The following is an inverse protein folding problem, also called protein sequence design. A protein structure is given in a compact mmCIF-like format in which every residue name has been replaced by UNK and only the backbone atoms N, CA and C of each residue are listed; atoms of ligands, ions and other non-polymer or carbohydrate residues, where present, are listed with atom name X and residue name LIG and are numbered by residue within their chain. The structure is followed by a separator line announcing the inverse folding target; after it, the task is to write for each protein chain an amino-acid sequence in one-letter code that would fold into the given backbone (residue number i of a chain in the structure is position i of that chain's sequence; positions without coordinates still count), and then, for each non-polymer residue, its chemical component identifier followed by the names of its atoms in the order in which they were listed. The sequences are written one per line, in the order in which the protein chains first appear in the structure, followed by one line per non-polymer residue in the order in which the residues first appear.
data_IF_138721963470
#
_entry.id   IF_138721963470
#
_cell.length_a   1.000
_cell.length_b   1.000
_cell.length_c   1.000
_cell.angle_alpha   90.00
_cell.angle_beta   90.00
_cell.angle_gamma   90.00
#
_symmetry.space_group_name_H-M   'P 1'
#
loop_
_entity.id
_entity.type
_entity.pdbx_description
1 polymer ?
#
# COMPACT_ATOMS: atom_id res chain seq x y z
N UNK A 1 0.84 -130.08 -43.80
CA UNK A 1 -0.05 -128.73 -42.42
C UNK A 1 0.78 -128.37 -40.97
N UNK A 2 2.23 -129.11 -41.25
CA UNK A 2 3.17 -128.05 -40.46
C UNK A 2 3.49 -127.25 -40.66
N UNK A 3 4.04 -126.43 -41.51
CA UNK A 3 4.56 -125.28 -41.98
C UNK A 3 3.53 -124.15 -41.90
N UNK A 4 2.55 -124.29 -42.30
CA UNK A 4 1.06 -123.16 -42.73
C UNK A 4 0.75 -122.75 -41.71
N UNK A 5 0.82 -123.64 -40.22
CA UNK A 5 0.13 -123.67 -38.86
C UNK A 5 1.48 -122.17 -38.57
N UNK A 6 2.66 -122.99 -38.68
CA UNK A 6 3.85 -122.05 -38.35
C UNK A 6 3.84 -120.64 -38.35
N UNK A 7 3.45 -120.55 -40.02
CA UNK A 7 3.17 -119.16 -40.52
C UNK A 7 2.33 -118.80 -40.09
N UNK A 8 0.93 -118.96 -39.50
CA UNK A 8 -0.01 -118.04 -39.29
C UNK A 8 0.41 -117.69 -37.56
N UNK A 9 1.17 -118.66 -36.77
CA UNK A 9 1.58 -118.25 -35.61
C UNK A 9 2.49 -117.36 -35.42
N UNK A 10 3.48 -116.84 -36.36
CA UNK A 10 4.17 -116.13 -36.85
C UNK A 10 3.58 -114.77 -36.83
N UNK A 11 2.23 -114.68 -37.75
CA UNK A 11 1.93 -113.50 -38.23
C UNK A 11 1.20 -112.93 -36.95
N UNK A 12 0.73 -114.07 -36.31
CA UNK A 12 0.02 -113.70 -35.16
C UNK A 12 0.90 -113.08 -33.90
N UNK A 13 1.79 -113.06 -33.75
CA UNK A 13 2.87 -112.85 -32.65
C UNK A 13 3.37 -111.89 -33.30
N UNK A 14 3.71 -112.00 -34.46
CA UNK A 14 3.79 -109.83 -34.97
C UNK A 14 2.66 -108.96 -35.46
N UNK A 15 1.56 -109.76 -34.97
CA UNK A 15 0.29 -108.17 -34.89
C UNK A 15 0.26 -108.22 -33.30
N UNK A 16 0.23 -109.12 -32.76
CA UNK A 16 0.20 -108.92 -31.31
C UNK A 16 1.45 -107.88 -30.68
N UNK A 17 2.80 -108.17 -31.24
CA UNK A 17 4.06 -107.54 -31.05
C UNK A 17 3.22 -105.83 -31.25
N UNK A 18 3.06 -105.40 -32.85
CA UNK A 18 2.83 -104.26 -33.36
C UNK A 18 1.81 -103.65 -32.43
N UNK A 19 0.38 -104.50 -31.62
CA UNK A 19 -0.78 -103.94 -31.52
C UNK A 19 -0.26 -103.56 -30.24
N UNK A 20 0.67 -104.52 -28.81
CA UNK A 20 0.95 -104.13 -27.98
C UNK A 20 1.89 -103.02 -28.00
N UNK A 21 2.76 -102.73 -29.17
CA UNK A 21 3.61 -101.40 -29.44
C UNK A 21 2.88 -100.14 -29.48
N UNK A 22 1.74 -100.47 -30.72
CA UNK A 22 0.87 -99.13 -30.62
C UNK A 22 0.05 -98.76 -29.35
N UNK A 23 -0.35 -99.65 -28.51
CA UNK A 23 -1.03 -99.65 -27.09
C UNK A 23 0.11 -98.76 -26.49
N UNK A 24 0.93 -99.49 -26.00
CA UNK A 24 2.16 -98.45 -25.31
C UNK A 24 2.33 -97.31 -26.09
N UNK A 25 2.71 -96.82 -27.03
CA UNK A 25 2.93 -95.70 -27.73
C UNK A 25 2.01 -94.33 -28.11
N UNK A 26 0.74 -95.10 -27.56
CA UNK A 26 -0.68 -94.40 -27.60
C UNK A 26 -0.45 -93.75 -26.36
N UNK A 27 -1.08 -94.91 -24.92
CA UNK A 27 -0.72 -94.77 -23.34
C UNK A 27 0.77 -93.45 -23.13
N UNK A 28 1.83 -94.01 -23.98
CA UNK A 28 2.79 -92.99 -23.23
C UNK A 28 2.45 -90.86 -24.11
N UNK A 29 2.11 -91.61 -25.27
CA UNK A 29 1.89 -89.89 -26.10
C UNK A 29 0.56 -89.70 -25.31
N UNK A 30 -0.08 -89.86 -25.00
CA UNK A 30 -1.97 -89.84 -24.14
C UNK A 30 -1.22 -89.15 -22.62
N UNK A 31 -0.49 -89.74 -21.68
CA UNK A 31 0.26 -89.39 -20.48
C UNK A 31 0.92 -87.92 -20.93
N UNK A 32 2.03 -87.81 -21.87
CA UNK A 32 2.82 -86.65 -22.04
C UNK A 32 1.71 -85.47 -22.47
N UNK A 33 0.60 -86.13 -23.55
CA UNK A 33 -0.25 -84.79 -24.05
C UNK A 33 -1.23 -84.36 -22.27
N UNK A 34 -1.71 -85.01 -21.81
CA UNK A 34 -2.38 -85.05 -20.23
C UNK A 34 -1.55 -83.97 -19.12
N UNK A 35 -0.08 -84.55 -19.24
CA UNK A 35 1.04 -83.32 -18.68
C UNK A 35 1.34 -82.17 -19.17
N UNK A 36 1.20 -82.30 -20.65
CA UNK A 36 1.30 -80.93 -21.19
C UNK A 36 -0.13 -79.93 -21.37
N UNK A 37 -1.17 -80.65 -21.16
CA UNK A 37 -2.41 -79.40 -20.60
C UNK A 37 -2.84 -79.09 -19.33
N UNK A 38 -2.39 -80.28 -18.43
CA UNK A 38 -2.30 -79.30 -16.75
C UNK A 38 -1.06 -79.26 -16.58
N UNK A 39 0.66 -78.44 -17.44
CA UNK A 39 1.18 -77.43 -17.19
C UNK A 39 0.54 -76.80 -18.11
N UNK A 40 -0.21 -76.52 -18.92
CA UNK A 40 -0.67 -75.00 -19.76
C UNK A 40 -1.95 -75.00 -18.54
N UNK A 41 -2.54 -75.37 -18.54
CA UNK A 41 -3.92 -75.04 -16.69
C UNK A 41 -3.58 -73.99 -16.56
N UNK A 42 -1.87 -74.57 -15.58
CA UNK A 42 -1.34 -73.89 -14.35
C UNK A 42 -0.67 -72.36 -14.57
N UNK A 43 -0.63 -72.79 -16.20
CA UNK A 43 0.44 -71.61 -16.52
C UNK A 43 -1.05 -70.46 -16.85
N UNK A 44 -2.11 -71.20 -17.32
CA UNK A 44 -3.23 -69.90 -17.53
C UNK A 44 -3.84 -69.29 -16.25
N UNK A 45 -3.83 -70.39 -15.23
CA UNK A 45 -4.40 -70.10 -13.84
C UNK A 45 -3.20 -68.77 -13.26
N UNK A 46 -1.97 -68.69 -13.46
CA UNK A 46 -0.95 -67.61 -13.08
C UNK A 46 -1.07 -66.58 -13.77
N UNK A 47 -1.26 -66.53 -15.28
CA UNK A 47 -1.57 -65.38 -16.26
C UNK A 47 -2.63 -64.67 -15.88
N UNK A 48 -3.84 -65.39 -15.22
CA UNK A 48 -5.10 -64.53 -14.88
C UNK A 48 -4.57 -64.01 -13.51
N UNK A 49 -4.21 -64.36 -12.40
CA UNK A 49 -3.41 -63.77 -11.00
C UNK A 49 -2.56 -62.65 -11.24
N UNK A 50 -1.73 -62.75 -12.41
CA UNK A 50 -0.60 -61.83 -12.28
C UNK A 50 -1.54 -60.33 -13.34
N UNK A 51 -2.49 -60.92 -14.56
CA UNK A 51 -3.33 -59.77 -14.97
C UNK A 51 -3.78 -58.93 -13.68
N UNK A 52 -4.91 -59.60 -13.11
CA UNK A 52 -5.86 -59.28 -11.60
C UNK A 52 -4.98 -58.36 -10.88
N UNK A 53 -3.96 -58.96 -10.23
CA UNK A 53 -3.06 -57.70 -9.95
C UNK A 53 -2.48 -56.65 -10.68
N UNK A 54 -2.09 -56.92 -11.56
CA UNK A 54 -1.63 -55.78 -12.60
C UNK A 54 -2.87 -54.39 -12.78
N UNK A 55 -4.21 -55.45 -12.86
CA UNK A 55 -5.16 -54.07 -13.09
C UNK A 55 -5.35 -53.41 -12.13
N UNK A 56 -5.38 -54.01 -10.61
CA UNK A 56 -5.45 -53.46 -9.48
C UNK A 56 -4.31 -52.19 -9.21
N UNK A 57 -2.95 -52.82 -9.62
CA UNK A 57 -1.89 -51.33 -9.67
C UNK A 57 -1.99 -50.71 -10.48
N UNK A 58 -2.88 -50.92 -11.57
CA UNK A 58 -3.19 -49.46 -12.62
C UNK A 58 -4.22 -48.52 -11.96
N UNK A 59 -5.08 -49.07 -11.33
CA UNK A 59 -6.05 -48.41 -10.62
C UNK A 59 -5.35 -47.48 -9.65
N UNK A 60 -4.56 -48.52 -8.61
CA UNK A 60 -4.48 -47.51 -7.48
C UNK A 60 -3.11 -46.56 -7.97
N UNK A 61 -2.42 -47.19 -8.87
CA UNK A 61 -1.79 -45.91 -9.61
C UNK A 61 -2.48 -44.72 -10.07
N UNK A 62 -3.76 -44.58 -11.02
CA UNK A 62 -4.50 -43.57 -11.57
C UNK A 62 -5.17 -43.17 -9.83
N UNK A 63 -5.17 -43.45 -9.35
CA UNK A 63 -6.08 -42.71 -7.69
C UNK A 63 -4.92 -41.93 -7.44
N UNK A 64 -3.58 -42.44 -6.84
CA UNK A 64 -2.73 -41.66 -6.88
C UNK A 64 -2.34 -40.63 -7.93
N UNK A 65 -2.23 -40.55 -9.09
CA UNK A 65 -2.02 -39.65 -9.91
C UNK A 65 -3.28 -38.75 -9.96
N UNK A 66 -4.55 -39.01 -9.30
CA UNK A 66 -5.46 -38.13 -9.29
C UNK A 66 -5.14 -37.16 -7.95
N UNK A 67 -4.69 -37.78 -6.94
CA UNK A 67 -4.36 -37.08 -5.37
C UNK A 67 -3.45 -36.04 -5.60
N UNK A 68 -2.22 -36.43 -6.26
CA UNK A 68 -1.03 -35.97 -6.99
C UNK A 68 -1.76 -34.23 -7.38
N UNK A 69 -2.31 -34.53 -8.70
CA UNK A 69 -2.93 -33.02 -9.01
C UNK A 69 -4.05 -32.36 -8.15
N UNK A 70 -4.85 -33.54 -7.49
CA UNK A 70 -5.70 -32.45 -6.52
C UNK A 70 -4.69 -31.17 -5.40
N UNK A 71 -3.35 -32.19 -5.15
CA UNK A 71 -2.20 -31.44 -3.90
C UNK A 71 -1.39 -30.30 -4.77
N UNK A 72 -1.22 -30.57 -5.93
CA UNK A 72 -0.51 -29.49 -6.56
C UNK A 72 -1.12 -28.65 -6.76
N UNK A 73 -3.02 -28.32 -6.92
CA UNK A 73 -4.14 -27.27 -7.71
C UNK A 73 -3.91 -27.11 -5.77
N UNK A 74 -3.75 -27.52 -4.70
CA UNK A 74 -3.95 -26.67 -3.29
C UNK A 74 -2.55 -26.18 -3.06
N UNK A 75 -1.25 -26.84 -3.12
CA UNK A 75 -0.10 -25.85 -3.30
C UNK A 75 0.20 -24.87 -3.82
N UNK A 76 -0.03 -24.61 -5.13
CA UNK A 76 -0.79 -23.32 -5.90
C UNK A 76 -1.44 -22.68 -5.09
N UNK A 77 -2.86 -22.94 -4.66
CA UNK A 77 -3.79 -21.53 -4.18
C UNK A 77 -3.30 -21.14 -2.61
N UNK A 78 -2.07 -22.07 -2.28
CA UNK A 78 -1.43 -21.50 -0.45
C UNK A 78 -0.33 -20.89 -1.43
N UNK A 79 0.46 -21.23 -2.30
CA UNK A 79 1.32 -20.09 -2.88
C UNK A 79 1.13 -18.40 -3.43
N UNK A 80 -0.29 -18.64 -4.00
CA UNK A 80 -0.56 -17.27 -3.88
C UNK A 80 -1.09 -16.59 -3.03
N UNK A 81 -1.75 -17.38 -2.09
CA UNK A 81 -2.21 -16.82 -0.37
C UNK A 81 -1.17 -16.62 0.02
N UNK A 82 -0.20 -16.98 0.17
CA UNK A 82 0.96 -16.27 1.17
C UNK A 82 1.99 -15.14 0.47
N UNK A 83 1.91 -15.00 -1.07
CA UNK A 83 1.98 -14.06 -1.93
C UNK A 83 1.14 -12.68 -1.65
N UNK A 84 0.31 -12.76 -1.64
CA UNK A 84 -0.74 -11.72 -0.96
C UNK A 84 -0.34 -11.14 0.35
N UNK A 85 -0.42 -12.34 1.39
CA UNK A 85 0.07 -11.94 2.31
C UNK A 85 1.34 -11.07 2.70
N UNK A 86 2.43 -11.26 2.34
CA UNK A 86 3.61 -10.94 1.86
C UNK A 86 3.76 -9.54 1.43
N UNK A 87 2.79 -9.23 0.33
CA UNK A 87 2.83 -7.78 0.18
C UNK A 87 2.07 -6.65 1.13
N UNK A 88 0.93 -7.45 1.60
CA UNK A 88 0.24 -6.56 3.16
C UNK A 88 1.50 -6.18 4.03
N UNK A 89 2.42 -7.93 4.40
CA UNK A 89 3.45 -7.33 5.44
C UNK A 89 4.42 -6.17 4.81
N UNK A 90 4.53 -6.23 3.23
CA UNK A 90 5.59 -5.04 3.34
C UNK A 90 5.35 -3.40 3.05
N UNK A 91 4.16 -3.77 2.73
CA UNK A 91 3.24 -2.46 2.94
C UNK A 91 2.94 -1.77 4.55
N UNK A 92 2.91 -2.83 5.33
CA UNK A 92 2.46 -2.64 6.36
C UNK A 92 4.12 -2.22 7.52
N UNK A 93 4.98 -2.53 6.95
CA UNK A 93 6.24 -2.16 7.02
C UNK A 93 6.93 -1.05 6.68
N UNK A 94 6.71 -0.75 5.85
CA UNK A 94 7.09 0.60 5.52
C UNK A 94 6.04 1.56 5.65
N UNK A 95 4.72 1.56 5.84
CA UNK A 95 4.11 2.58 6.92
C UNK A 95 4.75 2.88 8.27
N UNK A 96 4.83 1.25 9.04
CA UNK A 96 5.26 1.73 10.37
C UNK A 96 6.93 2.34 10.23
N UNK A 97 7.59 2.11 9.07
CA UNK A 97 9.30 3.41 8.96
C UNK A 97 8.94 4.55 8.98
N UNK A 98 7.98 5.25 7.96
CA UNK A 98 7.51 6.31 7.80
C UNK A 98 6.79 7.28 9.12
N UNK A 99 6.17 6.02 10.23
CA UNK A 99 5.47 6.83 11.42
C UNK A 99 6.83 6.60 12.76
N UNK A 100 7.81 5.91 12.57
CA UNK A 100 8.66 5.80 13.04
C UNK A 100 9.70 7.12 12.89
N UNK A 101 10.52 7.62 11.33
CA UNK A 101 10.38 8.85 11.28
C UNK A 101 9.95 10.06 11.21
N UNK A 102 8.43 10.18 11.37
CA UNK A 102 7.80 11.30 11.66
C UNK A 102 7.96 11.24 13.21
N UNK A 103 7.81 10.27 13.92
CA UNK A 103 7.94 10.48 15.63
C UNK A 103 9.38 10.75 15.94
N UNK A 104 10.16 10.72 15.44
CA UNK A 104 12.01 10.97 15.47
C UNK A 104 11.74 12.80 15.37
N UNK A 105 10.45 12.58 14.21
CA UNK A 105 11.19 14.39 13.92
C UNK A 105 10.66 14.85 15.00
N UNK A 106 9.15 14.36 15.19
CA UNK A 106 7.86 15.40 16.19
C UNK A 106 8.99 15.22 17.59
N UNK A 107 10.16 14.60 18.06
CA UNK A 107 10.66 14.34 18.86
C UNK A 107 11.86 15.14 19.14
N UNK A 108 12.65 15.11 17.91
CA UNK A 108 13.69 16.20 18.03
C UNK A 108 12.80 18.03 18.08
N UNK A 109 12.10 18.07 17.68
CA UNK A 109 10.95 19.30 17.17
C UNK A 109 10.91 19.35 18.60
N UNK A 110 9.85 18.72 19.74
CA UNK A 110 9.55 18.94 21.04
C UNK A 110 10.51 19.71 21.68
N UNK A 111 11.90 18.97 21.65
CA UNK A 111 12.92 19.78 22.08
C UNK A 111 13.52 21.01 21.90
N UNK A 112 13.57 20.94 20.45
CA UNK A 112 13.57 22.74 19.99
C UNK A 112 12.80 23.75 20.49
N UNK A 113 11.74 23.28 20.93
CA UNK A 113 10.45 24.34 21.22
C UNK A 113 10.95 24.54 22.64
N UNK A 114 11.17 23.48 23.45
CA UNK A 114 11.44 23.53 24.61
C UNK A 114 13.20 24.57 25.18
N UNK A 115 13.75 23.91 24.36
CA UNK A 115 14.92 24.60 24.03
C UNK A 115 14.97 26.42 23.75
N UNK A 116 13.98 26.96 22.73
CA UNK A 116 13.49 27.70 22.88
C UNK A 116 12.57 28.60 23.76
N UNK A 117 11.50 27.85 24.52
CA UNK A 117 10.89 28.62 25.56
C UNK A 117 11.82 29.12 26.73
N UNK A 118 13.02 27.98 26.74
CA UNK A 118 14.07 27.79 27.79
C UNK A 118 15.02 29.17 27.89
N UNK A 119 15.18 29.57 26.58
CA UNK A 119 15.75 30.90 26.08
C UNK A 119 15.18 31.71 26.51
N UNK A 120 13.77 32.38 26.69
CA UNK A 120 12.71 33.17 26.65
C UNK A 120 13.48 33.87 28.21
N UNK A 121 13.90 33.18 28.57
CA UNK A 121 13.60 33.89 30.32
C UNK A 121 12.56 34.43 30.86
N UNK A 122 12.77 34.39 32.57
CA UNK A 122 11.41 34.49 33.48
C UNK A 122 10.42 36.03 32.28
N UNK A 123 10.82 36.10 31.74
CA UNK A 123 9.23 37.42 30.75
C UNK A 123 8.23 36.56 30.50
N UNK A 124 7.12 36.71 31.18
CA UNK A 124 5.78 36.04 31.34
C UNK A 124 5.38 35.84 30.19
N UNK A 125 5.42 34.67 29.59
CA UNK A 125 4.47 34.14 28.30
C UNK A 125 3.23 34.66 28.54
N UNK A 126 2.53 35.46 28.16
CA UNK A 126 1.18 35.54 28.02
C UNK A 126 -0.18 34.20 26.94
N UNK A 127 -0.03 33.23 27.52
CA UNK A 127 -1.42 32.33 27.02
C UNK A 127 -2.66 32.80 26.37
N UNK A 128 -2.92 33.35 25.78
CA UNK A 128 -4.27 33.05 25.50
C UNK A 128 -4.61 32.21 24.18
N UNK A 129 -6.02 31.24 24.29
CA UNK A 129 -6.22 30.82 23.50
C UNK A 129 -6.98 31.56 22.58
N UNK A 130 -7.51 31.49 21.34
CA UNK A 130 -8.28 31.82 20.38
C UNK A 130 -8.86 30.82 19.66
N UNK A 131 -10.18 30.70 19.82
CA UNK A 131 -10.64 29.48 19.50
C UNK A 131 -9.32 28.39 19.97
N UNK A 132 -9.77 27.32 18.80
CA UNK A 132 -8.55 26.34 19.26
C UNK A 132 -6.90 26.75 18.67
N UNK A 133 -6.39 27.78 18.50
CA UNK A 133 -4.95 28.56 18.10
C UNK A 133 -4.52 28.71 19.56
N UNK A 134 -3.50 28.14 19.92
CA UNK A 134 -2.19 29.16 21.08
C UNK A 134 -1.66 30.40 20.59
N UNK A 135 -1.91 31.47 21.25
CA UNK A 135 -1.16 32.36 21.25
C UNK A 135 -0.26 32.72 21.97
N UNK A 136 0.96 33.00 22.22
CA UNK A 136 2.06 33.20 22.91
C UNK A 136 2.92 34.61 22.37
N UNK A 137 2.82 35.29 23.82
CA UNK A 137 3.24 36.85 23.78
C UNK A 137 4.44 37.03 24.65
N UNK A 138 5.61 37.72 24.28
CA UNK A 138 6.74 38.14 25.05
C UNK A 138 6.32 38.87 25.91
N UNK A 139 5.15 40.24 25.79
CA UNK A 139 4.90 41.16 26.64
C UNK A 139 3.76 41.51 26.24
N UNK A 140 2.74 41.98 27.39
CA UNK A 140 1.62 42.80 27.66
C UNK A 140 1.12 43.83 26.78
N UNK A 141 2.49 45.20 25.85
CA UNK A 141 2.35 45.92 25.43
C UNK A 141 2.39 45.44 23.91
N UNK A 142 2.97 44.31 23.35
CA UNK A 142 2.43 43.64 21.97
C UNK A 142 1.32 42.87 21.73
N UNK A 143 0.84 42.64 23.15
CA UNK A 143 0.06 41.41 23.42
C UNK A 143 -1.46 42.96 22.96
N UNK A 144 -1.41 43.87 23.59
CA UNK A 144 -2.39 45.41 23.26
C UNK A 144 -2.34 45.88 21.91
N UNK A 145 -0.76 45.76 21.22
CA UNK A 145 -0.84 46.49 20.20
C UNK A 145 -2.03 45.03 19.02
N UNK A 146 -1.17 43.99 19.35
CA UNK A 146 -2.08 42.80 18.18
C UNK A 146 -3.33 42.51 18.42
N UNK A 147 -4.02 42.22 19.82
CA UNK A 147 -5.46 42.14 20.34
C UNK A 147 -6.22 42.92 19.34
N UNK A 148 -5.91 43.66 18.64
CA UNK A 148 -7.24 44.23 17.47
C UNK A 148 -7.18 43.77 16.14
N UNK A 149 -5.83 43.07 15.85
CA UNK A 149 -5.94 42.47 14.73
C UNK A 149 -6.47 40.94 14.74
N UNK A 150 -6.46 40.40 16.11
CA UNK A 150 -6.99 38.95 16.15
C UNK A 150 -8.27 39.60 16.37
N UNK A 151 -8.74 40.28 17.00
CA UNK A 151 -9.81 40.02 16.88
C UNK A 151 -11.33 40.65 15.43
N UNK A 152 -10.06 40.93 14.35
CA UNK A 152 -10.62 40.78 13.04
C UNK A 152 -10.65 39.53 12.98
N UNK A 153 -9.76 38.46 12.70
CA UNK A 153 -9.37 37.15 13.11
C UNK A 153 -10.69 35.97 13.73
N UNK A 154 -10.53 36.93 14.67
CA UNK A 154 -12.04 36.08 15.92
C UNK A 154 -13.12 36.14 15.33
N UNK A 155 -13.52 37.38 14.56
CA UNK A 155 -15.08 37.23 13.91
C UNK A 155 -14.44 36.45 12.32
N UNK A 156 -13.80 35.95 12.38
CA UNK A 156 -13.71 35.03 11.08
C UNK A 156 -14.32 33.43 10.84
N UNK A 157 -15.80 33.47 10.32
CA UNK A 157 -16.35 31.75 10.72
C UNK A 157 -15.25 30.86 10.36
N UNK A 158 -14.07 30.41 9.66
CA UNK A 158 -13.75 29.67 9.56
C UNK A 158 -12.91 29.42 10.66
N UNK A 159 -12.77 27.60 11.15
CA UNK A 159 -11.91 27.15 12.42
C UNK A 159 -10.53 26.53 11.78
N UNK A 160 -9.99 27.30 11.48
CA UNK A 160 -7.74 27.41 11.55
C UNK A 160 -7.56 26.64 12.32
N UNK A 161 -8.07 25.58 13.61
CA UNK A 161 -7.34 23.98 14.22
C UNK A 161 -7.79 23.23 12.88
N UNK A 162 -8.30 22.90 11.93
CA UNK A 162 -8.32 22.27 10.89
C UNK A 162 -6.91 21.87 10.19
N UNK A 163 -6.13 22.85 10.31
CA UNK A 163 -5.24 22.88 10.12
C UNK A 163 -3.66 22.50 10.56
N UNK A 164 -4.24 21.56 11.73
CA UNK A 164 -3.46 22.12 12.87
C UNK A 164 -3.43 22.79 14.06
N UNK A 165 -2.71 22.77 15.08
CA UNK A 165 -2.50 23.88 16.18
C UNK A 165 -2.08 25.19 15.60
N UNK A 166 -2.06 26.09 14.80
CA UNK A 166 -1.49 26.97 14.76
C UNK A 166 -1.12 27.78 15.80
N UNK A 167 0.30 27.63 16.24
CA UNK A 167 1.15 28.91 17.08
C UNK A 167 1.20 29.97 16.71
N UNK A 168 0.93 31.23 17.39
CA UNK A 168 0.99 32.40 17.19
C UNK A 168 2.33 32.91 18.33
N UNK A 169 3.54 33.28 17.80
CA UNK A 169 4.81 33.65 18.65
C UNK A 169 5.19 35.05 18.36
N UNK A 170 4.92 35.93 19.51
CA UNK A 170 5.07 37.44 18.90
C UNK A 170 6.56 37.92 19.68
N UNK A 171 7.59 38.39 18.87
CA UNK A 171 8.55 38.83 19.04
C UNK A 171 8.62 39.94 19.30
N UNK A 172 9.30 41.03 20.04
CA UNK A 172 9.64 42.02 20.53
C UNK A 172 10.97 42.12 20.11
N UNK A 173 11.60 42.23 19.03
CA UNK A 173 12.82 42.07 18.71
C UNK A 173 13.88 43.60 18.93
N UNK A 174 14.51 44.11 19.83
CA UNK A 174 15.78 45.26 19.44
C UNK A 174 15.84 45.11 18.04
N UNK A 175 16.43 45.81 17.19
CA UNK A 175 16.33 46.64 15.81
C UNK A 175 16.89 45.08 14.97
N UNK A 176 15.59 45.04 14.18
CA UNK A 176 15.80 44.11 13.35
C UNK A 176 17.07 44.12 12.59
N UNK A 177 17.76 43.12 11.84
CA UNK A 177 18.61 43.76 10.36
C UNK A 177 17.71 43.82 9.61
N UNK A 178 18.37 44.39 8.56
CA UNK A 178 17.56 44.93 7.63
C UNK A 178 17.05 44.02 6.80
N UNK A 179 17.73 42.73 6.57
CA UNK A 179 17.19 41.54 6.26
C UNK A 179 15.83 40.67 7.11
N UNK A 180 15.94 41.44 8.33
CA UNK A 180 14.90 40.46 9.36
C UNK A 180 13.23 41.72 9.48
N UNK A 181 14.05 43.21 9.07
CA UNK A 181 12.92 43.85 8.66
C UNK A 181 12.32 43.52 7.16
N UNK A 182 12.53 43.14 6.35
CA UNK A 182 12.03 42.81 5.20
C UNK A 182 11.05 41.05 5.66
N UNK A 183 11.09 40.60 6.56
CA UNK A 183 10.86 39.49 7.18
C UNK A 183 9.42 39.70 8.26
N UNK A 184 8.11 39.91 7.37
CA UNK A 184 6.97 40.28 8.27
C UNK A 184 6.28 39.60 8.77
N UNK A 185 6.55 37.80 8.77
CA UNK A 185 6.39 37.01 9.24
C UNK A 185 6.77 35.79 8.87
N UNK A 186 7.20 34.67 9.54
CA UNK A 186 7.55 33.26 8.81
C UNK A 186 6.95 31.75 9.59
N UNK A 187 5.88 31.43 8.61
CA UNK A 187 5.80 30.14 8.49
C UNK A 187 7.01 28.79 8.93
N UNK A 188 6.59 28.03 10.03
CA UNK A 188 7.88 27.21 10.13
C UNK A 188 6.65 25.69 9.66
N UNK A 189 7.35 24.97 8.80
CA UNK A 189 6.35 23.73 8.59
C UNK A 189 6.18 22.67 9.00
N UNK A 190 7.14 22.71 10.07
CA UNK A 190 8.14 21.40 10.89
C UNK A 190 6.28 21.29 11.97
N UNK A 191 5.71 22.24 12.12
CA UNK A 191 4.91 22.32 13.05
C UNK A 191 3.63 23.32 13.37
N UNK A 192 3.45 23.76 12.06
CA UNK A 192 2.37 24.41 11.37
C UNK A 192 2.28 26.08 12.58
N UNK A 193 3.24 26.81 12.53
CA UNK A 193 3.50 28.05 13.82
C UNK A 193 3.80 29.00 12.96
N UNK A 194 3.35 30.72 13.36
CA UNK A 194 3.25 31.29 12.49
C UNK A 194 3.98 32.19 13.71
N UNK A 195 5.59 32.42 13.20
CA UNK A 195 6.12 33.71 14.25
C UNK A 195 6.00 34.59 13.07
N UNK A 196 5.66 36.25 14.02
CA UNK A 196 5.64 37.31 13.70
C UNK A 196 6.30 38.63 14.30
N UNK A 197 7.22 39.32 13.38
CA UNK A 197 8.20 39.60 14.12
C UNK A 197 8.03 41.11 14.49
N UNK A 198 6.96 41.92 14.20
CA UNK A 198 6.58 42.94 13.76
C UNK A 198 5.18 43.39 14.37
N UNK A 199 5.59 44.82 15.43
CA UNK A 199 4.14 45.27 15.91
C UNK A 199 3.33 46.56 14.76
N UNK A 200 3.96 46.16 13.74
CA UNK A 200 2.93 47.02 12.57
C UNK A 200 2.33 46.39 11.30
N UNK A 201 2.81 44.99 11.53
CA UNK A 201 2.21 43.99 10.80
C UNK A 201 0.66 44.38 10.60
N UNK A 202 0.14 44.49 9.75
CA UNK A 202 -1.10 44.48 9.29
C UNK A 202 -1.92 42.64 9.32
N UNK A 203 -3.32 42.59 8.81
CA UNK A 203 -4.69 41.62 9.03
C UNK A 203 -3.92 40.50 7.91
N UNK A 204 -3.46 41.23 6.88
CA UNK A 204 -2.72 40.76 5.42
C UNK A 204 -1.68 39.81 5.49
N UNK A 205 -0.86 40.20 6.33
CA UNK A 205 0.48 39.64 6.59
C UNK A 205 0.05 38.55 7.67
N UNK A 206 -0.60 38.43 8.75
CA UNK A 206 -1.48 37.16 9.06
C UNK A 206 -2.21 36.10 8.18
N UNK A 207 -3.17 36.36 7.54
CA UNK A 207 -3.60 35.37 6.72
C UNK A 207 -2.76 35.59 5.30
N UNK A 208 -1.69 35.87 5.03
CA UNK A 208 -0.54 35.17 3.94
C UNK A 208 0.64 33.82 4.92
N UNK A 209 0.51 34.09 6.42
CA UNK A 209 1.46 32.89 6.42
C UNK A 209 0.48 31.72 6.91
N UNK A 210 -1.14 32.23 6.96
CA UNK A 210 -1.87 31.24 7.23
C UNK A 210 -2.07 30.49 5.64
N UNK A 211 -2.19 31.60 5.06
CA UNK A 211 -1.80 30.61 3.48
C UNK A 211 -0.64 29.44 3.25
N UNK A 212 0.12 29.73 3.58
CA UNK A 212 1.22 28.78 3.76
C UNK A 212 0.54 27.43 4.28
N UNK A 213 -0.09 27.63 6.23
CA UNK A 213 -0.47 26.27 6.30
C UNK A 213 -1.77 25.98 5.81
N UNK A 214 -2.02 26.25 4.79
CA UNK A 214 -3.26 25.97 4.05
C UNK A 214 -2.65 25.23 2.78
N UNK A 215 -1.68 25.85 2.12
CA UNK A 215 -1.17 25.66 1.13
C UNK A 215 -0.21 23.91 1.45
N UNK A 216 0.17 24.02 2.58
CA UNK A 216 0.57 22.53 3.14
C UNK A 216 -0.36 21.19 3.27
N UNK A 217 -1.13 22.17 3.54
CA UNK A 217 -2.65 21.18 4.28
C UNK A 217 -3.79 20.60 3.27
N UNK A 218 -3.95 21.56 2.25
CA UNK A 218 -5.11 21.49 1.69
C UNK A 218 -4.45 20.69 0.36
N UNK A 219 -3.15 21.24 -0.31
CA UNK A 219 -3.03 21.03 -1.14
C UNK A 219 -2.02 20.14 -1.88
N UNK A 220 -0.80 19.73 -1.21
CA UNK A 220 0.62 19.12 -1.14
C UNK A 220 0.03 18.12 -0.58
N UNK A 221 -1.09 17.80 0.70
CA UNK A 221 -1.50 16.67 0.67
C UNK A 221 -2.63 15.92 -0.24
N UNK A 222 -2.91 16.94 -1.02
CA UNK A 222 -4.35 16.31 -1.70
C UNK A 222 -3.84 16.48 -3.55
N UNK A 223 -3.56 15.93 -4.37
CA UNK A 223 -2.61 16.06 -5.50
C UNK A 223 -4.27 16.90 -6.17
N UNK A 224 -5.23 16.31 -6.52
CA UNK A 224 -6.23 17.11 -6.88
C UNK A 224 -6.28 18.14 -7.09
N UNK A 225 -6.13 18.95 -5.81
CA UNK A 225 -6.22 20.49 -5.28
C UNK A 225 -5.22 20.77 -6.02
N UNK A 226 -3.85 20.32 -5.89
CA UNK A 226 -2.88 21.08 -6.22
C UNK A 226 -2.62 21.31 -7.64
N UNK A 227 -3.30 20.44 -8.54
CA UNK A 227 -3.19 20.41 -10.10
C UNK A 227 -3.97 21.69 -10.29
N UNK A 228 -5.31 21.68 -9.58
CA UNK A 228 -5.93 22.82 -10.04
C UNK A 228 -5.58 24.37 -9.51
N UNK A 229 -5.12 24.37 -8.66
CA UNK A 229 -4.22 26.03 -8.34
C UNK A 229 -3.08 26.09 -9.22
N UNK A 230 -1.77 24.57 -9.47
CA UNK A 230 -1.25 25.46 -10.13
C UNK A 230 -1.58 25.53 -11.99
N UNK A 231 -2.58 25.08 -12.57
CA UNK A 231 -3.18 25.91 -13.47
C UNK A 231 -3.89 27.06 -13.27
N UNK A 232 -4.56 27.03 -12.06
CA UNK A 232 -4.95 29.02 -12.00
C UNK A 232 -3.93 29.61 -11.72
N UNK A 233 -2.43 29.32 -11.24
CA UNK A 233 -1.42 29.84 -10.78
C UNK A 233 -0.69 30.47 -11.75
N UNK A 234 -0.38 29.82 -12.99
CA UNK A 234 0.17 29.76 -14.22
C UNK A 234 -0.91 30.73 -14.99
N UNK A 235 -2.08 30.65 -14.96
CA UNK A 235 -3.02 31.49 -15.75
C UNK A 235 -2.74 33.16 -15.52
N UNK A 236 -3.35 33.17 -13.98
CA UNK A 236 -2.94 34.47 -13.21
C UNK A 236 -1.40 34.75 -13.59
N UNK A 237 -0.34 33.94 -13.08
CA UNK A 237 1.22 34.48 -13.77
C UNK A 237 0.77 35.09 -15.36
N UNK A 238 0.69 34.64 -15.85
CA UNK A 238 1.24 34.73 -17.51
C UNK A 238 0.27 35.79 -17.85
N UNK A 239 -0.85 36.45 -17.22
CA UNK A 239 -2.07 37.58 -17.87
C UNK A 239 -1.72 38.46 -16.73
N UNK A 240 -0.10 38.38 -15.72
CA UNK A 240 0.08 39.33 -14.92
C UNK A 240 -1.20 40.24 -13.90
N UNK A 241 -2.16 38.97 -13.32
CA UNK A 241 -2.99 39.42 -12.61
C UNK A 241 -2.62 38.56 -10.59
N UNK A 242 -1.69 38.72 -10.80
CA UNK A 242 -1.11 38.50 -9.05
C UNK A 242 -1.65 39.55 -8.36
N UNK A 243 -1.41 39.68 -7.06
CA UNK A 243 -1.59 40.80 -6.38
C UNK A 243 -0.75 41.29 -5.77
N UNK A 244 0.55 40.79 -5.66
CA UNK A 244 1.86 41.55 -5.42
C UNK A 244 2.87 40.76 -6.00
N UNK A 245 4.16 41.59 -6.04
CA UNK A 245 5.04 41.13 -6.95
C UNK A 245 6.07 39.99 -6.36
N UNK A 246 5.62 39.62 -4.70
CA UNK A 246 6.10 38.54 -3.99
C UNK A 246 5.10 36.99 -4.81
N UNK A 247 4.13 37.35 -4.91
CA UNK A 247 3.29 36.09 -5.03
C UNK A 247 4.03 35.55 -6.51
N UNK A 248 4.69 36.22 -7.62
CA UNK A 248 5.96 35.92 -8.51
C UNK A 248 6.21 35.02 -8.32
N UNK A 249 7.17 34.69 -6.98
CA UNK A 249 8.21 34.05 -6.77
C UNK A 249 8.13 32.71 -6.35
N UNK A 250 7.13 32.36 -6.33
CA UNK A 250 6.69 30.92 -6.19
C UNK A 250 5.16 30.35 -6.07
N UNK A 251 4.88 29.38 -6.47
CA UNK A 251 3.29 29.48 -6.68
C UNK A 251 3.23 29.25 -4.81
N UNK A 252 3.59 28.56 -3.85
CA UNK A 252 3.50 28.70 -2.40
C UNK A 252 2.86 30.05 -2.06
N UNK A 253 4.04 30.64 -2.85
CA UNK A 253 3.71 32.44 -2.50
C UNK A 253 3.09 32.97 -2.78
N UNK A 254 2.47 32.46 -4.58
CA UNK A 254 1.34 33.00 -5.31
C UNK A 254 -0.01 32.80 -4.71
N UNK A 255 -0.25 31.29 -3.68
CA UNK A 255 -1.13 31.54 -3.22
C UNK A 255 -1.53 31.95 -1.92
N UNK A 256 -0.09 32.43 -0.77
CA UNK A 256 -0.38 32.62 0.35
C UNK A 256 -0.98 34.39 0.16
N UNK A 257 -0.06 34.95 -0.59
CA UNK A 257 -0.20 36.53 -1.05
C UNK A 257 -1.70 36.64 -1.98
N UNK A 258 -2.02 35.77 -2.48
CA UNK A 258 -3.79 35.78 -3.32
C UNK A 258 -4.84 34.99 -2.19
N UNK A 259 -4.62 34.06 -1.49
CA UNK A 259 -5.73 33.74 -0.16
C UNK A 259 -5.65 35.60 0.69
N UNK A 260 -4.51 36.27 0.99
CA UNK A 260 -4.59 36.81 2.35
C UNK A 260 -5.26 38.37 1.33
N UNK A 261 -4.63 38.36 0.42
CA UNK A 261 -5.76 39.92 -0.79
C UNK A 261 -7.32 38.99 -0.52
N UNK A 262 -7.56 37.99 -0.71
CA UNK A 262 -8.93 37.45 -0.66
C UNK A 262 -9.74 37.46 0.87
N UNK A 263 -8.59 37.49 1.80
CA UNK A 263 -9.27 37.72 2.93
C UNK A 263 -9.41 39.08 3.51
N UNK A 264 -9.08 40.01 3.22
CA UNK A 264 -8.72 41.27 3.62
C UNK A 264 -9.28 41.80 2.52
N UNK A 265 -9.80 41.64 1.55
CA UNK A 265 -10.39 42.14 0.43
C UNK A 265 -9.80 43.16 -0.14
N UNK A 266 -8.11 43.05 -0.43
CA UNK A 266 -6.99 44.00 -0.73
C UNK A 266 -6.80 44.34 -2.29
N UNK A 267 -7.73 42.39 -3.08
CA UNK A 267 -7.20 42.55 -4.48
C UNK A 267 -8.67 42.65 -5.17
N UNK A 268 -9.30 43.98 -5.71
CA UNK A 268 -10.65 43.42 -6.48
C UNK A 268 -10.44 42.98 -7.58
N UNK A 269 -8.94 43.18 -8.13
CA UNK A 269 -9.19 42.22 -9.90
C UNK A 269 -9.20 40.96 -9.67
N UNK A 270 -9.01 40.25 -8.56
CA UNK A 270 -9.17 38.71 -8.50
C UNK A 270 -10.21 38.22 -9.17
N UNK A 271 -9.88 37.18 -10.15
CA UNK A 271 -11.04 37.03 -10.89
C UNK A 271 -11.87 35.60 -9.80
N UNK A 272 -13.07 36.04 -10.60
CA UNK A 272 -14.29 35.56 -9.90
C UNK A 272 -14.24 33.87 -9.89
N UNK A 273 -13.57 33.19 -10.63
CA UNK A 273 -13.57 32.02 -11.05
C UNK A 273 -12.58 31.83 -9.98
N UNK A 274 -11.13 32.28 -9.46
CA UNK A 274 -10.45 31.83 -8.51
C UNK A 274 -11.45 32.07 -7.37
N UNK A 275 -12.43 32.74 -6.85
CA UNK A 275 -12.93 32.25 -5.47
C UNK A 275 -13.67 31.75 -5.33
N UNK A 276 -14.54 31.11 -6.67
CA UNK A 276 -15.21 29.76 -6.61
C UNK A 276 -14.53 28.90 -6.89
N UNK A 277 -13.65 28.13 -7.43
CA UNK A 277 -12.51 26.97 -7.87
C UNK A 277 -11.75 26.94 -6.39
N UNK A 278 -10.81 27.75 -6.01
CA UNK A 278 -9.76 27.86 -5.15
C UNK A 278 -10.55 27.99 -3.72
N UNK A 279 -10.62 29.65 -3.57
CA UNK A 279 -11.20 29.97 -2.34
C UNK A 279 -12.00 29.10 -1.50
N UNK A 280 -13.40 29.43 -2.06
CA UNK A 280 -14.68 28.91 -1.31
C UNK A 280 -14.30 27.69 -1.26
N UNK A 281 -14.19 26.64 -2.08
CA UNK A 281 -13.31 25.31 -1.67
C UNK A 281 -12.75 25.32 -0.11
N UNK A 282 -11.99 26.03 -0.54
CA UNK A 282 -10.66 26.31 1.40
C UNK A 282 -11.77 26.58 2.61
N UNK A 283 -12.69 27.69 2.01
CA UNK A 283 -13.56 27.96 3.23
C UNK A 283 -13.81 27.06 3.88
N UNK A 284 -14.84 26.58 2.40
CA UNK A 284 -15.76 24.88 3.01
C UNK A 284 -15.01 23.73 3.90
N UNK A 285 -13.32 23.71 3.43
CA UNK A 285 -12.94 22.60 3.99
C UNK A 285 -12.39 23.64 5.52
N UNK A 286 -12.40 24.86 5.85
CA UNK A 286 -12.52 25.26 7.07
C UNK A 286 -13.55 24.95 8.07
N UNK A 287 -14.64 25.11 7.57
CA UNK A 287 -15.64 25.39 7.97
C UNK A 287 -16.16 24.17 8.57
N UNK A 288 -16.51 22.91 7.35
CA UNK A 288 -16.83 21.22 7.82
C UNK A 288 -15.79 21.05 9.08
#
# INVERSE_FOLDING_TARGET
MLKKNIFFISITLILVVLISYLIYDNTIKSDIINQKNLELGNAYNQINAITGELIKATDDINSLNNLVIQKDSQIGNLNDTIKKQSNVIINANQEINQLEEENENKEQQLNQLYNSLQSIGDNRIIEKSYHNTLVLYQNELIYARMSPLFAQIEDDPEDYSRLGIPFFYFKDENPLTEQEKQILGAYYSLYDYILIYNATNDVRVIYHEIGHIIYKNFFLNNQNNLDIWENDYQILKENNLLSSEYAYTSEQEGFSEEYAAYKTDSNPLQPIEIKQTIFEPVDSFLRA
#
